data_IF_759329856926
#
_entry.id   IF_759329856926
#
_cell.length_a   1.000
_cell.length_b   1.000
_cell.length_c   1.000
_cell.angle_alpha   90.00
_cell.angle_beta   90.00
_cell.angle_gamma   90.00
#
_symmetry.space_group_name_H-M   'P 1'
#
loop_
_entity.id
_entity.type
_entity.pdbx_description
1 polymer ?
#
# COMPACT_ATOMS: atom_id res chain seq x y z
N UNK A 1 11.28 -4.77 2.76
CA UNK A 1 13.07 -5.02 3.47
C UNK A 1 14.06 -3.36 2.98
N UNK A 2 13.85 -3.60 1.65
CA UNK A 2 15.01 -2.25 0.79
C UNK A 2 14.64 -1.06 1.26
N UNK A 3 13.44 -0.44 1.90
CA UNK A 3 12.93 0.61 2.32
C UNK A 3 13.41 0.69 3.51
N UNK A 4 13.57 -0.06 4.13
CA UNK A 4 13.57 0.39 5.74
C UNK A 4 12.97 1.11 6.90
N UNK A 5 13.61 2.07 7.35
CA UNK A 5 12.78 3.28 8.05
C UNK A 5 13.21 3.97 7.23
N UNK A 6 13.65 4.43 5.96
CA UNK A 6 13.90 5.93 5.51
C UNK A 6 12.90 6.53 5.03
N UNK A 7 11.82 5.94 5.09
CA UNK A 7 10.21 6.73 4.83
C UNK A 7 9.45 6.98 5.72
N UNK A 8 10.21 7.19 7.49
CA UNK A 8 9.50 7.29 8.80
C UNK A 8 8.23 6.39 8.70
N UNK A 9 8.07 5.65 9.40
CA UNK A 9 7.19 4.33 9.87
C UNK A 9 6.74 4.75 10.72
N UNK A 10 5.51 4.54 10.65
CA UNK A 10 4.36 3.70 10.45
C UNK A 10 3.86 4.19 8.58
N UNK A 11 4.02 2.89 7.89
CA UNK A 11 3.39 3.21 6.36
C UNK A 11 2.65 3.41 6.22
N UNK A 12 1.31 3.99 4.99
CA UNK A 12 0.22 3.56 4.76
C UNK A 12 0.69 2.98 3.08
N UNK A 13 0.41 1.78 2.84
CA UNK A 13 0.98 1.43 1.39
C UNK A 13 0.03 1.41 0.32
N UNK A 14 -0.23 1.60 -1.02
CA UNK A 14 -0.74 1.47 -1.96
C UNK A 14 -0.02 0.90 -2.83
N UNK A 15 -0.93 -0.39 -3.25
CA UNK A 15 -0.25 -1.29 -4.52
C UNK A 15 -1.52 -1.07 -5.49
N UNK A 16 -0.89 -1.51 -6.97
CA UNK A 16 -1.32 -1.30 -8.11
C UNK A 16 -0.53 -2.60 -8.98
N UNK A 17 -1.97 -3.63 -9.36
CA UNK A 17 -1.63 -4.92 -10.03
C UNK A 17 -2.10 -4.69 -11.28
N UNK A 18 -1.45 -5.13 -12.20
CA UNK A 18 -1.97 -5.06 -13.68
C UNK A 18 -2.11 -3.75 -14.34
N UNK A 19 -2.98 -3.69 -15.39
CA UNK A 19 -2.94 -2.06 -16.33
C UNK A 19 -1.79 -1.77 -16.81
N UNK A 20 -1.65 -0.80 -17.85
CA UNK A 20 -0.45 -0.29 -18.55
C UNK A 20 0.66 0.14 -17.68
N UNK A 21 1.74 0.49 -18.00
CA UNK A 21 2.56 1.24 -17.01
C UNK A 21 2.09 2.63 -16.15
N UNK A 22 1.47 3.14 -17.26
CA UNK A 22 1.37 4.64 -16.66
C UNK A 22 0.29 4.28 -15.35
N UNK A 23 -0.75 3.41 -15.64
CA UNK A 23 -2.05 3.12 -15.15
C UNK A 23 -1.93 2.42 -13.75
N UNK A 24 -1.10 1.55 -13.69
CA UNK A 24 -0.87 0.98 -12.89
C UNK A 24 0.28 1.69 -11.58
N UNK A 25 0.62 2.99 -11.87
CA UNK A 25 1.27 3.62 -10.77
C UNK A 25 0.00 5.51 -10.74
N UNK A 26 -1.16 5.01 -11.67
CA UNK A 26 -2.29 5.64 -11.01
C UNK A 26 -3.36 4.71 -9.98
N UNK A 27 -3.01 3.80 -10.25
CA UNK A 27 -3.71 2.47 -9.35
C UNK A 27 -3.51 2.85 -8.02
N UNK A 28 -1.89 2.55 -7.71
CA UNK A 28 -1.37 2.54 -6.64
C UNK A 28 -1.82 3.76 -5.83
N UNK A 29 -1.57 4.96 -6.44
CA UNK A 29 -1.91 6.26 -5.70
C UNK A 29 -3.35 6.30 -5.49
N UNK A 30 -3.94 5.33 -6.18
CA UNK A 30 -5.52 5.47 -5.93
C UNK A 30 -5.93 4.68 -4.71
N UNK A 31 -5.21 3.86 -4.47
CA UNK A 31 -5.30 3.06 -3.36
C UNK A 31 -4.83 3.75 -2.08
N UNK A 32 -3.42 4.15 -2.78
CA UNK A 32 -3.34 5.41 -0.95
C UNK A 32 -4.67 5.97 -0.43
N UNK A 33 -5.32 6.37 -1.52
CA UNK A 33 -6.31 7.81 -0.58
C UNK A 33 -7.40 6.91 -0.36
N UNK A 34 -7.58 5.80 -0.26
CA UNK A 34 -8.18 4.62 0.22
C UNK A 34 -8.51 5.54 1.99
N UNK A 35 -8.99 5.03 2.62
CA UNK A 35 -9.23 5.03 4.28
C UNK A 35 -8.94 3.85 4.89
N UNK A 36 -7.78 4.10 6.02
CA UNK A 36 -6.97 3.05 6.76
C UNK A 36 -8.05 1.72 7.42
N UNK A 37 -8.94 2.27 7.25
CA UNK A 37 -10.31 1.17 8.13
C UNK A 37 -11.36 0.61 7.36
N UNK A 38 -11.49 1.10 5.56
CA UNK A 38 -11.71 0.38 4.60
C UNK A 38 -11.44 -0.77 4.10
N UNK A 39 -11.94 -2.00 3.72
CA UNK A 39 -11.65 -3.01 2.97
C UNK A 39 -11.74 -3.03 1.55
N UNK A 40 -11.14 -4.67 1.33
CA UNK A 40 -11.33 -4.81 0.00
C UNK A 40 -12.43 -5.30 -0.04
N UNK A 41 -13.48 -4.72 -1.03
CA UNK A 41 -15.14 -5.55 -2.00
C UNK A 41 -14.92 -6.99 -2.07
N UNK A 42 -13.13 -7.02 -2.82
CA UNK A 42 -13.01 -8.65 -3.42
C UNK A 42 -12.61 -9.28 -2.75
N UNK A 43 -12.78 -10.25 -1.99
CA UNK A 43 -12.23 -11.20 -1.20
C UNK A 43 -11.27 -11.58 -1.08
N UNK A 44 -10.75 -12.02 -2.00
CA UNK A 44 -9.16 -12.67 -2.35
C UNK A 44 -8.08 -11.53 -1.93
N UNK A 45 -8.31 -10.04 -2.48
CA UNK A 45 -8.05 -8.63 -2.41
C UNK A 45 -7.63 -8.33 -1.26
N UNK A 46 -9.05 -8.74 -0.23
CA UNK A 46 -8.89 -8.14 1.10
C UNK A 46 -8.01 -8.84 1.98
N UNK A 47 -7.84 -10.82 1.40
CA UNK A 47 -7.28 -11.12 2.01
C UNK A 47 -5.70 -11.09 1.63
N UNK A 48 -5.25 -10.68 0.68
CA UNK A 48 -3.54 -10.37 0.38
C UNK A 48 -3.27 -9.04 1.25
N UNK A 49 -4.43 -7.89 1.25
CA UNK A 49 -4.07 -6.83 1.92
C UNK A 49 -3.53 -7.24 3.67
N UNK A 50 -4.51 -7.93 4.08
CA UNK A 50 -4.32 -8.76 5.64
C UNK A 50 -3.08 -9.66 5.69
N UNK A 51 -2.90 -10.12 4.92
CA UNK A 51 -1.81 -11.28 4.93
C UNK A 51 -0.34 -10.25 4.54
N UNK A 52 -0.55 -9.66 4.20
CA UNK A 52 1.11 -8.74 3.72
C UNK A 52 0.92 -7.54 4.51
N UNK A 53 0.06 -7.05 5.16
CA UNK A 53 0.31 -6.36 6.38
C UNK A 53 0.76 -6.89 7.80
N UNK A 54 0.41 -8.17 7.93
CA UNK A 54 1.13 -8.61 8.61
C UNK A 54 2.79 -9.10 8.63
N UNK A 55 3.00 -9.81 7.22
CA UNK A 55 4.31 -9.77 6.79
C UNK A 55 5.11 -8.56 7.09
N UNK A 56 4.28 -7.79 6.73
CA UNK A 56 5.57 -6.16 6.44
C UNK A 56 6.25 -5.58 8.34
N UNK A 57 5.09 -6.63 8.96
CA UNK A 57 5.17 -6.12 10.39
C UNK A 57 5.78 -6.92 11.40
N UNK A 58 6.00 -8.37 10.07
CA UNK A 58 6.66 -9.25 11.25
C UNK A 58 8.31 -8.99 10.44
N UNK A 59 8.43 -7.50 9.60
CA UNK A 59 9.79 -7.00 9.09
C UNK A 59 10.91 -6.96 10.36
N UNK A 60 10.08 -7.02 11.63
CA UNK A 60 11.04 -5.44 12.82
C UNK A 60 11.09 -4.60 12.28
N UNK A 61 11.21 -3.85 11.18
CA UNK A 61 11.29 -2.45 11.19
C UNK A 61 11.39 -1.28 12.25
N UNK A 62 9.74 -1.57 12.55
CA UNK A 62 9.42 -0.30 13.65
C UNK A 62 9.00 0.77 12.81
N UNK A 63 8.31 1.44 14.18
CA UNK A 63 8.01 2.75 13.58
C UNK A 63 9.18 3.66 13.97
N UNK A 64 9.46 4.11 12.78
CA UNK A 64 10.89 5.37 12.48
C UNK A 64 11.77 4.40 12.09
N UNK A 65 11.97 3.30 12.03
CA UNK A 65 13.37 2.26 11.62
C UNK A 65 14.15 2.17 13.08
N UNK A 66 13.51 2.10 13.92
CA UNK A 66 13.55 2.13 15.44
C UNK A 66 13.96 0.48 15.60
N UNK A 67 13.45 -0.67 15.12
CA UNK A 67 13.08 -1.63 15.06
C UNK A 67 11.90 -1.67 16.05
N UNK A 68 10.59 -2.96 16.11
CA UNK A 68 9.31 -2.93 16.52
C UNK A 68 8.57 -3.50 15.42
N UNK A 69 7.73 -3.79 15.96
CA UNK A 69 6.10 -4.81 15.43
C UNK A 69 5.62 -3.69 14.72
N UNK A 70 5.35 -2.72 14.77
CA UNK A 70 4.98 -1.68 13.59
C UNK A 70 5.43 -0.73 12.48
N UNK A 71 5.34 -1.43 11.59
CA UNK A 71 6.15 -1.02 10.25
C UNK A 71 5.18 -0.52 9.25
N UNK A 72 3.79 -0.46 9.05
CA UNK A 72 2.70 -0.21 8.29
C UNK A 72 1.57 -0.76 9.43
N UNK A 73 0.70 0.45 9.05
CA UNK A 73 -0.75 0.55 9.32
C UNK A 73 -2.00 0.22 8.64
N UNK A 74 -1.62 0.18 7.26
CA UNK A 74 -2.35 0.04 6.00
C UNK A 74 -1.71 -0.70 4.87
N UNK A 75 -2.60 -1.09 4.01
CA UNK A 75 -2.39 -2.03 3.08
C UNK A 75 -3.48 -2.01 2.32
N UNK A 76 -3.04 -1.23 1.17
CA UNK A 76 -4.37 -1.22 0.10
C UNK A 76 -3.81 -1.76 -1.17
N UNK A 77 -4.51 -2.93 -1.78
CA UNK A 77 -4.72 -3.35 -3.05
C UNK A 77 -5.48 -3.33 -3.90
N UNK A 78 -5.33 -3.07 -5.59
CA UNK A 78 -5.67 -2.47 -6.25
C UNK A 78 -5.29 -3.37 -7.76
N UNK A 79 -6.55 -4.14 -8.28
CA UNK A 79 -6.00 -4.92 -8.93
C UNK A 79 -6.87 -4.46 -10.53
N UNK A 80 -5.99 -4.24 -11.76
CA UNK A 80 -6.80 -4.25 -13.29
C UNK A 80 -6.38 -5.46 -14.09
N UNK A 81 -7.04 -4.94 -15.40
CA UNK A 81 -7.31 -6.02 -16.42
C UNK A 81 -5.56 -5.23 -16.97
N UNK A 82 -5.26 -6.44 -17.56
CA UNK A 82 -3.78 -6.13 -17.99
C UNK A 82 -3.62 -7.07 -19.31
N UNK A 83 -2.93 -6.80 -20.52
CA UNK A 83 -2.24 -7.45 -21.44
C UNK A 83 -1.53 -9.06 -21.16
N UNK A 84 -1.38 -10.10 -21.60
CA UNK A 84 -0.98 -11.17 -21.17
C UNK A 84 0.57 -11.05 -20.91
N UNK A 85 1.01 -10.50 -22.23
CA UNK A 85 2.41 -10.23 -22.43
C UNK A 85 2.92 -9.17 -21.11
N UNK A 86 2.50 -8.37 -20.62
CA UNK A 86 2.95 -7.31 -19.59
C UNK A 86 2.41 -7.38 -18.18
N UNK A 87 3.34 -7.40 -17.52
CA UNK A 87 2.84 -7.83 -15.92
C UNK A 87 3.62 -6.39 -15.18
N UNK A 88 2.81 -5.44 -14.83
CA UNK A 88 3.20 -4.25 -13.85
C UNK A 88 2.55 -4.73 -12.46
N UNK A 89 3.56 -4.41 -11.95
CA UNK A 89 3.23 -3.98 -10.12
C UNK A 89 4.01 -2.15 -9.48
N UNK A 90 2.92 -1.45 -9.13
CA UNK A 90 3.46 -0.46 -8.26
C UNK A 90 3.49 -0.26 -7.09
N UNK A 91 4.55 0.21 -6.62
CA UNK A 91 3.95 0.27 -5.22
C UNK A 91 4.46 1.78 -4.12
N UNK A 92 3.46 2.63 -3.65
CA UNK A 92 2.80 3.61 -3.60
C UNK A 92 3.34 3.92 -2.26
N UNK A 93 3.95 4.53 -1.59
CA UNK A 93 4.65 4.42 -0.03
C UNK A 93 3.48 6.09 0.31
N UNK A 94 2.95 6.00 1.95
CA UNK A 94 2.72 7.06 2.59
C UNK A 94 3.40 6.79 3.79
N UNK A 95 4.25 7.90 3.98
CA UNK A 95 4.85 8.10 5.65
C UNK A 95 3.62 8.44 6.78
N UNK A 96 4.83 8.61 7.95
CA UNK A 96 3.62 9.18 9.32
C UNK A 96 3.06 10.65 8.72
N UNK A 97 3.56 11.32 7.93
CA UNK A 97 3.43 12.46 7.77
C UNK A 97 2.15 12.84 6.43
N UNK A 98 1.02 11.60 6.69
CA UNK A 98 0.34 11.53 5.58
C UNK A 98 -1.01 12.91 5.57
N UNK A 99 -0.81 13.45 4.92
CA UNK A 99 -1.50 14.76 4.48
C UNK A 99 -2.32 14.73 3.09
N UNK A 100 -3.72 14.54 4.10
CA UNK A 100 -4.41 13.92 2.66
C UNK A 100 -6.41 15.18 3.07
N UNK A 101 -6.53 16.26 2.37
CA UNK A 101 -7.89 16.69 2.43
C UNK A 101 -9.53 16.45 1.37
N UNK A 102 -10.28 16.08 1.92
CA UNK A 102 -11.32 16.28 0.79
C UNK A 102 -11.95 17.49 1.28
N UNK A 103 -12.32 18.24 0.13
CA UNK A 103 -13.68 19.35 -0.13
C UNK A 103 -14.63 19.15 -0.06
N UNK A 104 -15.45 19.27 0.51
CA UNK A 104 -16.93 19.03 0.25
C UNK A 104 -17.47 20.49 0.60
N UNK A 105 -18.07 20.18 -0.77
CA UNK A 105 -18.66 21.94 -0.96
C UNK A 105 -20.50 21.03 -0.77
#
# INVERSE_FOLDING_TARGET
>A
RRAGGRGCPPYIIGVGIGATREQVTALSQQQLRRKVQDTNPVEALAELERTTLSEVNELDIGASGHGGKVTAIGIKVGTRHRHSDSYFVDVSLSCWSTRRGKLIW
#
